data_IF_424489956006
#
_entry.id   IF_424489956006
#
_cell.length_a   1.000
_cell.length_b   1.000
_cell.length_c   1.000
_cell.angle_alpha   90.00
_cell.angle_beta   90.00
_cell.angle_gamma   90.00
#
_symmetry.space_group_name_H-M   'P 1'
#
loop_
_entity.id
_entity.type
_entity.pdbx_description
1 polymer ?
#
# COMPACT_ATOMS: atom_id res chain seq x y z
N UNK A 1 8.67 3.22 2.50
CA UNK A 1 8.48 1.58 2.01
C UNK A 1 6.90 1.33 1.07
N UNK A 2 6.66 0.32 0.27
CA UNK A 2 5.15 0.65 0.69
C UNK A 2 5.21 -0.53 -1.21
N UNK A 3 3.62 -1.06 -1.27
CA UNK A 3 3.57 -1.66 -2.23
C UNK A 3 2.14 -1.30 -3.04
N UNK A 4 1.80 -1.72 -3.83
CA UNK A 4 0.63 -2.37 -4.94
C UNK A 4 -0.70 -2.74 -4.08
N UNK A 5 -1.62 -3.12 -5.04
CA UNK A 5 -2.91 -3.98 -4.73
C UNK A 5 -3.48 -5.12 -5.02
N UNK A 6 -2.44 -5.58 -5.68
CA UNK A 6 -2.00 -6.59 -6.13
C UNK A 6 -1.26 -8.08 -6.23
N UNK A 7 -1.95 -8.92 -6.28
CA UNK A 7 -1.11 -10.31 -5.99
C UNK A 7 0.19 -10.52 -6.50
N UNK A 8 1.70 -10.26 -5.31
CA UNK A 8 2.80 -10.77 -5.47
C UNK A 8 3.21 -9.26 -5.84
N UNK A 9 2.75 -8.04 -5.43
CA UNK A 9 3.24 -6.45 -5.55
C UNK A 9 3.98 -6.16 -4.77
N UNK A 10 4.40 -7.16 -3.13
CA UNK A 10 5.35 -6.34 -2.57
C UNK A 10 6.74 -7.24 -3.07
N UNK A 11 6.56 -8.44 -3.98
CA UNK A 11 8.18 -9.22 -4.07
C UNK A 11 8.82 -7.95 -5.11
N UNK A 12 8.11 -7.24 -5.75
CA UNK A 12 8.14 -6.28 -7.22
C UNK A 12 9.28 -5.10 -6.49
N UNK A 13 9.28 -4.93 -5.16
CA UNK A 13 9.58 -3.47 -4.52
C UNK A 13 9.49 -2.19 -5.09
N UNK A 14 10.32 -1.65 -5.16
CA UNK A 14 10.15 -0.29 -5.82
C UNK A 14 9.64 -0.10 -7.46
N UNK A 15 9.08 -1.01 -8.32
CA UNK A 15 8.90 -1.57 -9.43
C UNK A 15 7.32 -2.12 -9.19
N UNK A 16 6.70 -1.91 -8.26
CA UNK A 16 5.07 -2.65 -8.20
C UNK A 16 3.97 -1.27 -9.26
N UNK A 17 4.16 -0.68 -9.52
CA UNK A 17 3.49 0.12 -10.31
C UNK A 17 3.95 0.07 -11.78
N UNK A 18 4.63 -1.08 -12.34
CA UNK A 18 4.57 -1.99 -13.49
C UNK A 18 3.54 -3.16 -13.52
N UNK A 19 2.63 -2.60 -13.27
CA UNK A 19 1.00 -3.73 -13.03
C UNK A 19 1.52 -4.54 -14.04
N UNK A 20 1.53 -6.03 -14.05
CA UNK A 20 2.00 -7.17 -15.19
C UNK A 20 0.16 -6.72 -15.50
N UNK A 21 0.86 -7.43 -16.66
CA UNK A 21 -0.95 -7.91 -17.72
C UNK A 21 -1.74 -9.20 -16.87
N UNK A 22 -2.83 -9.05 -16.63
CA UNK A 22 -3.75 -10.41 -15.77
C UNK A 22 -3.42 -10.40 -14.79
N UNK A 23 -2.61 -9.20 -13.69
CA UNK A 23 -2.83 -8.76 -12.27
C UNK A 23 -3.63 -8.92 -11.51
N UNK A 24 -4.18 -9.45 -10.89
CA UNK A 24 -5.28 -10.19 -9.53
C UNK A 24 -4.80 -8.55 -8.44
N UNK A 25 -6.58 -7.96 -8.48
CA UNK A 25 -6.39 -7.14 -7.39
C UNK A 25 -6.39 -7.46 -6.05
N UNK A 26 -5.72 -7.15 -5.24
CA UNK A 26 -5.26 -7.63 -3.34
C UNK A 26 -5.33 -6.37 -2.86
N UNK A 27 -6.24 -6.02 -2.21
CA UNK A 27 -5.80 -5.09 -0.36
C UNK A 27 -4.45 -5.66 0.43
N UNK A 28 -5.23 -6.97 0.11
CA UNK A 28 -4.31 -7.84 1.68
C UNK A 28 -3.08 -7.90 1.03
N UNK A 29 -2.53 -8.21 -0.20
CA UNK A 29 -1.05 -7.58 -0.18
C UNK A 29 -0.33 -6.67 0.46
N UNK A 30 -0.92 -5.55 0.24
CA UNK A 30 -0.97 -4.24 1.14
C UNK A 30 -0.46 -3.90 2.66
N UNK A 31 -2.10 -5.01 2.89
CA UNK A 31 -1.74 -5.13 4.54
C UNK A 31 -0.39 -6.19 5.42
N UNK A 32 -0.79 -6.87 4.23
CA UNK A 32 0.62 -8.17 4.86
C UNK A 32 2.04 -7.13 4.81
N UNK A 33 2.42 -7.01 3.58
CA UNK A 33 3.42 -6.16 3.49
C UNK A 33 4.05 -4.93 4.28
N UNK A 34 2.57 -4.39 4.50
CA UNK A 34 2.96 -3.17 5.94
C UNK A 34 3.05 -4.10 6.78
N UNK A 35 2.76 -5.32 7.55
CA UNK A 35 2.88 -4.90 9.09
C UNK A 35 4.48 -6.01 9.00
N UNK A 36 4.41 -6.69 8.03
CA UNK A 36 5.82 -7.77 7.63
C UNK A 36 6.73 -6.52 7.85
N UNK A 37 7.42 -5.59 6.99
CA UNK A 37 7.82 -4.86 7.17
C UNK A 37 8.08 -3.86 8.57
N UNK A 38 6.84 -3.60 8.85
CA UNK A 38 6.81 -3.10 10.55
C UNK A 38 7.59 -3.82 11.42
N UNK A 39 7.63 -5.28 11.18
CA UNK A 39 7.53 -6.22 12.29
C UNK A 39 9.09 -6.41 12.15
N UNK A 40 9.61 -6.11 10.79
CA UNK A 40 11.25 -6.13 10.74
C UNK A 40 11.45 -4.55 11.22
N UNK A 41 11.71 -3.55 10.77
CA UNK A 41 11.99 -2.30 11.27
C UNK A 41 11.77 -1.96 12.59
N UNK A 42 10.81 -3.07 13.32
CA UNK A 42 10.64 -3.05 14.93
C UNK A 42 12.07 -3.42 15.46
N UNK A 43 11.95 -5.04 14.75
CA UNK A 43 13.35 -5.90 15.26
C UNK A 43 14.84 -5.19 15.45
N UNK A 44 14.93 -4.62 13.99
CA UNK A 44 16.28 -4.10 13.91
C UNK A 44 16.43 -2.50 14.14
N UNK A 45 15.08 -2.06 15.02
CA UNK A 45 15.70 -0.57 15.84
C UNK A 45 15.63 0.26 14.49
N UNK A 46 14.85 0.68 13.81
CA UNK A 46 14.58 1.59 12.66
C UNK A 46 13.77 2.68 14.03
N UNK A 47 14.23 3.82 14.17
CA UNK A 47 13.45 4.59 14.28
C UNK A 47 11.72 5.15 13.85
N UNK A 48 11.77 5.36 12.63
CA UNK A 48 11.30 5.75 11.92
C UNK A 48 10.95 5.46 10.41
N UNK A 49 9.82 5.18 9.80
CA UNK A 49 9.83 4.43 8.66
C UNK A 49 8.21 4.99 7.93
N UNK A 50 8.16 5.17 6.86
CA UNK A 50 7.24 6.30 6.00
C UNK A 50 6.51 5.31 5.13
N UNK A 51 5.42 5.55 5.39
CA UNK A 51 4.50 4.65 4.20
C UNK A 51 4.36 5.46 2.82
N UNK A 52 5.22 5.23 1.74
CA UNK A 52 4.97 5.71 0.23
C UNK A 52 3.78 5.09 -0.32
N UNK A 53 2.63 5.67 -0.21
CA UNK A 53 2.37 6.96 0.04
C UNK A 53 0.65 6.96 0.50
N UNK A 54 0.10 8.72 0.87
CA UNK A 54 -1.18 8.83 0.82
C UNK A 54 -2.01 8.47 -0.39
N UNK A 55 -2.11 9.22 -1.34
CA UNK A 55 -2.77 8.94 -2.53
C UNK A 55 -2.05 8.51 -4.18
N UNK A 56 -2.69 7.77 -4.96
CA UNK A 56 -2.02 7.80 -6.12
C UNK A 56 -2.86 8.55 -6.94
N UNK A 57 -2.58 10.19 -6.99
CA UNK A 57 -3.48 11.17 -7.49
C UNK A 57 -3.49 11.14 -9.07
N UNK A 58 -2.10 10.57 -9.64
CA UNK A 58 -2.54 10.54 -11.47
C UNK A 58 -3.12 9.04 -11.40
N UNK A 59 -3.16 8.34 -10.92
CA UNK A 59 -4.25 6.80 -10.92
C UNK A 59 -5.39 6.70 -10.38
N UNK A 60 -6.64 7.32 -10.79
CA UNK A 60 -8.07 7.65 -10.53
C UNK A 60 -8.55 5.77 -10.76
N UNK A 61 -9.63 5.62 -10.07
CA UNK A 61 -10.64 4.34 -10.58
C UNK A 61 -9.82 2.98 -11.18
N UNK A 62 -9.70 2.26 -11.93
CA UNK A 62 -9.21 1.12 -12.58
C UNK A 62 -7.42 1.41 -12.31
N UNK A 63 -7.19 2.45 -12.69
CA UNK A 63 -5.70 2.47 -12.63
C UNK A 63 -4.65 2.79 -11.33
N UNK A 64 -5.63 2.56 -9.98
CA UNK A 64 -4.89 2.31 -8.80
C UNK A 64 -4.71 1.25 -8.31
N UNK A 65 -4.76 0.18 -9.25
CA UNK A 65 -4.02 -1.21 -8.91
C UNK A 65 -2.37 -0.78 -9.34
N UNK A 66 -2.15 0.10 -9.91
CA UNK A 66 -0.62 0.72 -9.50
C UNK A 66 -0.28 1.33 -9.05
N UNK A 67 -1.13 1.93 -7.80
CA UNK A 67 -1.28 2.90 -7.00
C UNK A 67 -0.29 2.72 -5.46
N UNK A 68 0.66 3.06 -5.02
CA UNK A 68 1.06 2.66 -3.27
C UNK A 68 0.50 3.46 -2.86
N UNK A 69 -0.88 4.07 -3.18
CA UNK A 69 -1.68 4.82 -1.98
C UNK A 69 -2.66 4.18 -1.19
N UNK A 70 -2.46 4.66 0.08
CA UNK A 70 -3.47 3.78 1.28
C UNK A 70 -4.72 4.06 1.12
N UNK A 71 -5.22 4.80 0.04
CA UNK A 71 -6.42 5.33 -0.46
C UNK A 71 -6.59 5.10 -1.81
N UNK A 72 -7.48 4.93 -2.33
CA UNK A 72 -8.03 4.44 -3.86
C UNK A 72 -8.77 5.93 -4.01
N UNK A 73 -8.25 6.34 -5.15
CA UNK A 73 -9.12 7.57 -5.28
C UNK A 73 -10.18 7.04 -6.63
N UNK A 74 -11.32 7.83 -6.38
CA UNK A 74 -12.45 7.74 -7.49
C UNK A 74 -12.30 8.55 -8.68
N UNK A 75 -12.33 9.76 -7.95
CA UNK A 75 -11.37 11.28 -9.38
C UNK A 75 -10.47 11.52 -8.65
N UNK A 76 -10.38 13.14 -9.05
CA UNK A 76 -9.65 13.69 -8.84
C UNK A 76 -9.21 14.22 -7.18
N UNK A 77 -10.54 14.37 -6.57
CA UNK A 77 -10.93 15.10 -5.08
C UNK A 77 -11.86 14.12 -4.40
N UNK A 78 -12.16 12.72 -4.82
CA UNK A 78 -12.77 11.50 -3.69
C UNK A 78 -12.10 10.94 -3.84
N UNK A 79 -12.33 9.96 -2.74
CA UNK A 79 -11.27 8.86 -2.63
C UNK A 79 -11.94 8.31 -1.16
N UNK A 80 -11.61 7.00 -0.95
CA UNK A 80 -11.93 5.77 -0.35
C UNK A 80 -10.76 4.89 0.32
N UNK A 81 -10.61 4.48 1.71
CA UNK A 81 -9.46 3.77 2.43
C UNK A 81 -9.79 2.57 1.65
N UNK A 82 -8.45 1.99 1.20
CA UNK A 82 -8.05 0.77 1.31
C UNK A 82 -8.18 0.17 2.55
N UNK A 83 -7.81 -1.73 2.52
CA UNK A 83 -7.47 -2.24 3.51
C UNK A 83 -6.43 -1.84 4.66
N UNK A 84 -5.21 -1.74 3.99
CA UNK A 84 -3.97 -1.24 4.18
C UNK A 84 -4.23 0.45 5.40
N UNK A 85 -4.89 0.82 4.98
CA UNK A 85 -5.87 2.13 5.70
C UNK A 85 -5.81 1.95 7.00
N UNK A 86 -7.08 1.12 6.88
CA UNK A 86 -7.52 0.40 8.50
C UNK A 86 -6.33 -0.67 9.18
N UNK A 87 -5.18 -1.25 8.37
CA UNK A 87 -4.16 -1.76 9.21
C UNK A 87 -3.48 -0.92 9.79
N UNK A 88 -3.29 0.04 9.18
CA UNK A 88 -2.29 1.07 9.22
C UNK A 88 -2.82 1.88 11.01
N UNK A 89 -3.97 2.11 10.96
CA UNK A 89 -4.85 2.94 11.76
C UNK A 89 -4.75 2.21 13.35
N UNK A 90 -5.03 0.66 13.20
CA UNK A 90 -5.32 -0.15 14.22
C UNK A 90 -3.84 -0.77 14.58
N UNK A 91 -3.05 -0.38 13.75
CA UNK A 91 -1.21 -0.90 14.23
C UNK A 91 -0.61 0.24 15.32
N UNK A 92 -1.09 1.36 14.84
CA UNK A 92 -0.48 2.55 15.64
C UNK A 92 -1.57 3.04 16.79
N UNK A 93 -2.54 2.53 17.13
CA UNK A 93 -3.64 2.20 17.96
C UNK A 93 -3.22 1.62 19.07
N UNK A 94 -2.29 0.79 19.22
CA UNK A 94 -1.98 -0.38 20.09
C UNK A 94 -0.36 -0.01 20.60
N UNK A 95 0.99 0.87 20.35
CA UNK A 95 1.12 1.64 20.62
C UNK A 95 1.33 3.03 20.95
#
# INVERSE_FOLDING_TARGET
YGTCAYQGAGERGGMAWQVPHGAVPDEDEQARYLTELLDIFEDEGVDTALWFTFAGYSRPGERDLGSYGVVRMLDEKRWEPKKVFHTMAARYQRG
#
